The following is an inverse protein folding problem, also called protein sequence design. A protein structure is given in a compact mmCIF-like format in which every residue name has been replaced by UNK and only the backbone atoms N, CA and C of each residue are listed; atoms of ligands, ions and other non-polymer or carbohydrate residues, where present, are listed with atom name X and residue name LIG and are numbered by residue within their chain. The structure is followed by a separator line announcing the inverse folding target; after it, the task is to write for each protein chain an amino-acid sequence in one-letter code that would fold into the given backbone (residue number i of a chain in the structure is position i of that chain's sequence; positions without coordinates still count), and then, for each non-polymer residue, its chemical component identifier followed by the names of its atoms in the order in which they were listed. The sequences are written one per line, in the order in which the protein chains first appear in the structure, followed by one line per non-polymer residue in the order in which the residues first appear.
data_IF_198589413150
#
_entry.id   IF_198589413150
#
_cell.length_a   1.000
_cell.length_b   1.000
_cell.length_c   1.000
_cell.angle_alpha   90.00
_cell.angle_beta   90.00
_cell.angle_gamma   90.00
#
_symmetry.space_group_name_H-M   'P 1'
#
loop_
_entity.id
_entity.type
_entity.pdbx_description
1 polymer ?
#
# COMPACT_ATOMS: atom_id res chain seq x y z
N UNK A 1 -4.24 9.83 9.16
CA UNK A 1 -3.10 9.34 8.29
C UNK A 1 -2.07 9.25 8.43
N UNK A 2 -1.22 8.35 8.59
CA UNK A 2 0.00 7.79 8.86
C UNK A 2 0.81 7.07 7.30
N UNK A 3 2.11 7.38 7.36
CA UNK A 3 2.94 6.76 6.40
C UNK A 3 4.15 6.30 6.41
N UNK A 4 4.27 4.83 6.19
CA UNK A 4 5.01 3.87 6.52
C UNK A 4 6.01 3.53 5.40
N UNK A 5 7.57 3.02 5.35
CA UNK A 5 7.82 2.94 4.56
C UNK A 5 9.06 1.45 5.36
N UNK A 6 9.61 0.80 3.94
CA UNK A 6 10.21 -0.23 4.30
C UNK A 6 11.38 -0.17 3.62
N UNK A 7 12.85 0.00 4.09
CA UNK A 7 14.25 0.24 3.59
C UNK A 7 14.67 -1.08 2.73
N UNK A 8 14.99 -0.92 1.63
CA UNK A 8 15.38 -2.16 0.71
C UNK A 8 16.77 -2.18 0.86
N UNK A 9 17.11 -2.81 2.22
CA UNK A 9 18.53 -2.93 2.62
C UNK A 9 19.06 -4.68 2.20
N UNK A 10 18.05 -5.48 1.87
CA UNK A 10 18.65 -6.80 1.45
C UNK A 10 18.23 -7.63 2.57
N UNK A 11 17.98 -6.96 3.73
CA UNK A 11 17.19 -8.02 4.66
C UNK A 11 16.95 -9.11 4.82
N UNK A 12 16.78 -10.04 5.79
CA UNK A 12 15.75 -10.56 5.75
C UNK A 12 14.58 -10.44 6.33
N UNK A 13 13.21 -10.84 5.82
CA UNK A 13 11.92 -10.67 6.10
C UNK A 13 11.75 -9.72 7.50
N UNK A 14 12.26 -11.05 8.40
CA UNK A 14 11.81 -10.90 9.91
C UNK A 14 12.44 -9.36 10.49
N UNK A 15 13.86 -8.95 9.92
CA UNK A 15 14.66 -8.03 10.47
C UNK A 15 13.67 -6.59 9.78
N UNK A 16 12.52 -6.66 8.65
CA UNK A 16 12.35 -5.18 8.09
C UNK A 16 11.40 -4.97 8.49
N UNK A 17 11.65 -4.31 9.67
CA UNK A 17 10.58 -2.89 10.19
C UNK A 17 10.18 -1.94 9.84
N UNK A 18 8.94 -1.23 9.41
CA UNK A 18 7.97 0.01 9.02
C UNK A 18 9.03 1.27 10.09
N UNK A 19 9.63 2.47 9.31
CA UNK A 19 9.42 3.08 9.74
C UNK A 19 8.19 4.49 8.97
N UNK A 20 7.32 5.49 10.35
CA UNK A 20 6.90 6.69 10.24
C UNK A 20 7.76 7.68 8.94
N UNK A 21 7.30 7.69 7.94
CA UNK A 21 7.58 8.84 6.78
C UNK A 21 7.13 10.18 6.62
N UNK A 22 7.54 11.28 6.76
CA UNK A 22 7.02 12.28 6.69
C UNK A 22 6.25 12.72 5.42
N UNK A 23 7.07 12.17 4.23
CA UNK A 23 6.47 12.40 3.07
C UNK A 23 6.76 11.01 2.46
N UNK A 24 6.25 10.63 0.87
CA UNK A 24 6.27 9.54 0.16
C UNK A 24 6.32 10.54 -1.20
N UNK A 25 7.31 9.88 -2.27
CA UNK A 25 7.39 10.45 -3.55
C UNK A 25 7.10 9.27 -4.07
N UNK A 26 6.12 9.08 -5.32
CA UNK A 26 5.90 8.39 -6.24
C UNK A 26 6.02 8.76 -7.40
N UNK A 27 6.68 7.70 -7.93
CA UNK A 27 7.43 7.72 -9.00
C UNK A 27 6.35 6.71 -10.43
N UNK A 28 5.42 7.08 -11.19
CA UNK A 28 4.61 6.31 -11.69
C UNK A 28 4.08 7.22 -12.98
N UNK A 29 3.40 6.12 -14.16
CA UNK A 29 3.09 6.65 -15.28
C UNK A 29 1.57 6.99 -15.11
N UNK A 30 0.90 7.56 -16.03
CA UNK A 30 0.19 7.99 -15.88
C UNK A 30 -0.95 6.66 -15.94
N UNK A 31 -0.88 5.66 -16.49
CA UNK A 31 -1.38 4.33 -16.17
C UNK A 31 -1.55 3.43 -15.16
N UNK A 32 -0.55 3.48 -14.27
CA UNK A 32 -0.38 3.31 -12.79
C UNK A 32 -1.28 4.28 -11.99
N UNK A 33 -1.56 5.71 -12.34
CA UNK A 33 -1.42 6.71 -11.18
C UNK A 33 -3.06 6.31 -11.32
N UNK A 34 -3.46 6.10 -12.50
CA UNK A 34 -5.19 5.57 -12.63
C UNK A 34 -5.13 4.02 -11.92
N UNK A 35 -4.59 3.63 -12.34
CA UNK A 35 -5.14 1.73 -11.13
C UNK A 35 -4.95 2.32 -9.79
N UNK A 36 -3.95 2.81 -9.11
CA UNK A 36 -3.52 3.25 -8.46
C UNK A 36 -5.11 3.93 -7.43
N UNK A 37 -5.50 4.92 -8.35
CA UNK A 37 -6.65 5.94 -7.73
C UNK A 37 -7.93 4.84 -7.72
N UNK A 38 -7.90 3.80 -8.83
CA UNK A 38 -9.43 3.15 -8.49
C UNK A 38 -9.16 1.97 -6.99
N UNK A 39 -7.77 1.40 -7.22
CA UNK A 39 -7.78 0.66 -5.72
C UNK A 39 -7.75 1.66 -4.36
N UNK A 40 -7.59 3.17 -4.26
CA UNK A 40 -7.49 3.69 -3.45
C UNK A 40 -8.70 4.04 -2.71
N UNK A 41 -9.95 4.17 -3.90
CA UNK A 41 -11.42 4.01 -4.03
C UNK A 41 -12.20 2.90 -3.53
N UNK A 42 -11.28 1.56 -3.46
CA UNK A 42 -12.39 0.07 -3.67
C UNK A 42 -12.03 -0.14 -2.15
N UNK A 43 -10.56 0.27 -1.67
CA UNK A 43 -10.32 0.26 -0.54
C UNK A 43 -11.11 0.95 0.59
N UNK A 44 -11.24 2.07 0.54
CA UNK A 44 -12.38 3.39 1.43
C UNK A 44 -13.65 2.23 1.27
N UNK A 45 -14.13 2.02 0.05
CA UNK A 45 -15.40 1.28 0.36
C UNK A 45 -15.63 0.45 0.89
N UNK A 46 -14.33 -0.71 1.14
CA UNK A 46 -14.35 -1.56 1.86
C UNK A 46 -13.91 -2.01 2.75
N UNK A 47 -13.59 -0.67 3.78
CA UNK A 47 -12.96 -0.10 4.78
C UNK A 47 -14.39 0.42 5.77
N UNK A 48 -15.64 1.40 4.59
CA UNK A 48 -16.97 1.46 5.35
C UNK A 48 -17.63 0.42 5.11
N UNK A 49 -17.31 -1.16 4.42
CA UNK A 49 -18.45 -2.02 4.85
C UNK A 49 -17.60 -2.77 5.77
N UNK A 50 -16.60 -2.98 5.71
CA UNK A 50 -15.76 -3.86 6.79
C UNK A 50 -15.88 -3.95 8.51
N UNK A 51 -15.97 -2.38 8.40
CA UNK A 51 -15.20 -1.56 9.73
C UNK A 51 -14.07 -1.89 10.90
N UNK A 52 -14.23 -2.95 11.17
CA UNK A 52 -13.40 -2.70 12.47
C UNK A 52 -12.41 -4.29 12.08
N UNK A 53 -13.02 -4.95 10.95
CA UNK A 53 -12.62 -6.30 10.35
C UNK A 53 -11.70 -5.75 9.40
N UNK A 54 -11.14 -4.22 8.79
CA UNK A 54 -10.42 -4.54 7.61
C UNK A 54 -9.28 -4.23 8.45
N UNK A 55 -7.87 -4.98 7.51
CA UNK A 55 -6.76 -4.89 8.14
C UNK A 55 -6.09 -4.32 6.87
N UNK A 56 -5.25 -4.90 5.81
CA UNK A 56 -4.92 -4.11 4.73
C UNK A 56 -4.86 -5.04 3.62
N UNK A 57 -4.40 -4.48 2.90
CA UNK A 57 -4.24 -4.86 1.06
C UNK A 57 -3.48 -4.50 0.11
N UNK A 58 -3.08 -5.43 -0.47
CA UNK A 58 -1.44 -4.94 -1.01
C UNK A 58 -2.16 -4.44 -2.59
N UNK A 59 -1.68 -3.48 -3.33
CA UNK A 59 -2.32 -3.00 -4.85
C UNK A 59 -2.08 -4.56 -5.64
N UNK A 60 -0.87 -5.21 -5.12
CA UNK A 60 -0.58 -6.43 -6.29
C UNK A 60 -1.15 -7.47 -6.24
N UNK A 61 -2.67 -7.31 -5.28
CA UNK A 61 -3.45 -8.66 -5.01
C UNK A 61 -4.43 -8.64 -6.03
N UNK A 62 -4.71 -7.15 -6.23
CA UNK A 62 -5.64 -7.06 -7.43
C UNK A 62 -5.32 -6.51 -8.71
N UNK A 63 -3.83 -5.89 -8.81
CA UNK A 63 -3.01 -5.76 -9.71
C UNK A 63 -1.93 -6.86 -10.10
N UNK A 64 -1.82 -7.73 -10.24
CA UNK A 64 -0.91 -9.07 -10.56
C UNK A 64 0.02 -8.37 -11.49
N UNK A 65 -0.17 -7.49 -12.38
CA UNK A 65 1.42 -7.17 -13.35
C UNK A 65 2.09 -6.40 -12.06
N UNK A 66 1.82 -5.68 -11.28
CA UNK A 66 2.50 -4.90 -10.18
C UNK A 66 3.51 -6.04 -9.04
N UNK A 67 3.17 -7.31 -9.04
CA UNK A 67 3.89 -8.05 -8.31
C UNK A 67 5.22 -7.94 -8.22
N UNK A 68 6.07 -7.78 -9.43
CA UNK A 68 7.41 -7.25 -9.24
C UNK A 68 8.02 -5.49 -9.02
N UNK A 69 6.62 -4.72 -8.46
CA UNK A 69 6.81 -3.31 -7.84
C UNK A 69 7.08 -3.15 -6.71
N UNK A 70 7.53 -2.11 -6.07
CA UNK A 70 7.80 -2.22 -4.49
C UNK A 70 6.05 -2.34 -3.98
N UNK A 71 5.90 -2.59 -3.19
CA UNK A 71 4.48 -3.18 -2.50
C UNK A 71 3.98 -1.99 -2.12
N UNK A 72 3.07 -1.02 -2.56
CA UNK A 72 2.23 0.03 -2.64
C UNK A 72 1.00 -0.93 -1.27
N UNK A 73 0.92 -0.49 0.31
CA UNK A 73 -0.35 -0.84 0.79
C UNK A 73 -1.32 -0.35 1.45
N UNK A 74 -2.56 -0.52 1.56
CA UNK A 74 -3.37 0.49 2.58
C UNK A 74 -4.19 -0.33 3.58
N UNK A 75 -3.82 0.35 4.65
CA UNK A 75 -4.55 -0.45 6.13
C UNK A 75 -5.41 0.93 6.56
N UNK A 76 -6.17 0.01 7.16
CA UNK A 76 -7.65 0.84 8.54
C UNK A 76 -5.91 2.01 9.14
N UNK A 77 -6.77 3.21 9.55
CA UNK A 77 -6.16 4.39 10.54
C UNK A 77 -6.95 3.31 11.95
N UNK A 78 -5.87 3.24 12.80
CA UNK A 78 -6.22 3.21 13.90
C UNK A 78 -6.94 4.14 14.91
#
# INVERSE_FOLDING_TARGET
MKLYGYADEGKPPEEVVPLTLAEVTLCATPKELQALSRFLAACADEMLRMGASYDHVHFSDRHKEFRSSPHFVVAAAE
#
